data_IF_956050493843
#
_entry.id   IF_956050493843
#
_cell.length_a   1.000
_cell.length_b   1.000
_cell.length_c   1.000
_cell.angle_alpha   90.00
_cell.angle_beta   90.00
_cell.angle_gamma   90.00
#
_symmetry.space_group_name_H-M   'P 1'
#
loop_
_entity.id
_entity.type
_entity.pdbx_description
1 polymer ?
#
# COMPACT_ATOMS: atom_id res chain seq x y z
N UNK A 1 -1.73 -33.14 -16.19
CA UNK A 1 -1.64 -31.63 -17.56
C UNK A 1 -1.07 -30.37 -16.51
N UNK A 2 -0.08 -29.66 -16.29
CA UNK A 2 -0.17 -28.35 -15.42
C UNK A 2 -1.33 -27.83 -15.69
N UNK A 3 -1.97 -26.69 -14.93
CA UNK A 3 -2.87 -25.49 -15.13
C UNK A 3 -2.23 -24.65 -16.13
N UNK A 4 -3.26 -23.86 -17.12
CA UNK A 4 -2.62 -23.36 -17.83
C UNK A 4 -2.79 -21.24 -16.74
N UNK A 5 -1.58 -20.83 -17.21
CA UNK A 5 -1.10 -19.80 -16.43
C UNK A 5 -2.16 -18.62 -16.28
N UNK A 6 -2.99 -18.45 -17.14
CA UNK A 6 -4.33 -17.74 -16.92
C UNK A 6 -4.95 -17.79 -15.82
N UNK A 7 -5.61 -19.46 -15.92
CA UNK A 7 -6.60 -20.33 -15.07
C UNK A 7 -6.05 -20.00 -13.66
N UNK A 8 -4.99 -19.98 -13.33
CA UNK A 8 -4.24 -19.76 -12.11
C UNK A 8 -4.13 -18.76 -11.94
N UNK A 9 -4.32 -17.31 -12.44
CA UNK A 9 -4.33 -16.15 -12.37
C UNK A 9 -5.62 -15.62 -12.36
N UNK A 10 -6.63 -16.33 -12.40
CA UNK A 10 -8.02 -16.09 -12.49
C UNK A 10 -8.75 -16.73 -10.94
N UNK A 11 -8.30 -17.78 -10.63
CA UNK A 11 -8.44 -18.28 -9.42
C UNK A 11 -7.63 -17.72 -8.26
N UNK A 12 -6.41 -16.89 -8.49
CA UNK A 12 -6.08 -16.44 -7.76
C UNK A 12 -6.62 -14.65 -7.06
N UNK A 13 -6.69 -13.88 -8.20
CA UNK A 13 -7.63 -12.66 -8.31
C UNK A 13 -8.60 -12.98 -7.58
N UNK A 14 -9.51 -14.59 -7.43
CA UNK A 14 -10.55 -14.43 -6.92
C UNK A 14 -10.57 -14.76 -5.42
N UNK A 15 -9.34 -15.47 -4.84
CA UNK A 15 -9.17 -15.92 -3.82
C UNK A 15 -8.29 -14.78 -3.29
N UNK A 16 -7.85 -13.28 -3.81
CA UNK A 16 -7.67 -12.02 -3.43
C UNK A 16 -9.14 -11.63 -2.70
N UNK A 17 -9.89 -11.61 -3.72
CA UNK A 17 -11.06 -11.18 -3.18
C UNK A 17 -11.80 -11.50 -1.70
N UNK A 18 -11.58 -13.16 -1.43
CA UNK A 18 -12.07 -13.45 -0.86
C UNK A 18 -11.02 -13.25 0.56
N UNK A 19 -9.90 -13.16 0.07
CA UNK A 19 -9.30 -12.75 1.58
C UNK A 19 -9.36 -10.89 1.92
N UNK A 20 -9.72 -10.10 1.00
CA UNK A 20 -10.35 -8.85 1.36
C UNK A 20 -11.61 -9.05 2.32
N UNK A 21 -12.41 -10.01 1.80
CA UNK A 21 -13.95 -9.72 2.47
C UNK A 21 -13.48 -10.48 4.30
N UNK A 22 -12.44 -11.03 4.55
CA UNK A 22 -12.03 -11.79 5.59
C UNK A 22 -10.97 -10.62 6.67
N UNK A 23 -10.37 -9.62 5.38
CA UNK A 23 -9.62 -8.18 6.06
C UNK A 23 -8.44 -8.82 6.53
N UNK A 24 -7.79 -10.18 6.07
CA UNK A 24 -6.32 -11.00 6.20
C UNK A 24 -5.56 -10.07 4.93
N UNK A 25 -5.24 -9.07 5.18
CA UNK A 25 -4.32 -8.33 4.16
C UNK A 25 -2.66 -8.87 4.27
N UNK A 26 -2.52 -9.69 4.61
CA UNK A 26 -1.32 -10.18 4.87
C UNK A 26 -1.48 -11.39 4.06
N UNK A 27 -2.79 -12.01 3.67
CA UNK A 27 -2.74 -13.00 2.41
C UNK A 27 -3.31 -12.64 1.38
N UNK A 28 -3.89 -11.17 1.48
CA UNK A 28 -4.04 -10.39 -0.20
C UNK A 28 -2.79 -9.84 -0.71
N UNK A 29 -1.96 -9.33 0.19
CA UNK A 29 -0.52 -9.11 -0.55
C UNK A 29 0.05 -10.42 -1.04
N UNK A 30 0.58 -11.51 -0.36
CA UNK A 30 1.19 -12.58 -0.35
C UNK A 30 0.67 -12.87 -2.03
N UNK A 31 -0.69 -13.16 -2.26
CA UNK A 31 -1.69 -14.11 -2.88
C UNK A 31 -1.20 -13.27 -4.65
N UNK A 32 -1.62 -12.17 -3.87
CA UNK A 32 -1.70 -10.81 -5.24
C UNK A 32 -0.11 -10.83 -6.06
N UNK A 33 0.97 -11.26 -4.76
CA UNK A 33 2.25 -11.19 -5.76
C UNK A 33 2.46 -12.44 -6.35
N UNK A 34 1.73 -13.48 -6.24
CA UNK A 34 1.69 -14.63 -6.71
C UNK A 34 1.09 -14.66 -7.91
N UNK A 35 -0.05 -13.89 -7.88
CA UNK A 35 -1.08 -13.78 -9.33
C UNK A 35 -0.25 -12.72 -10.21
N UNK A 36 0.24 -11.68 -9.87
CA UNK A 36 1.24 -10.44 -10.43
C UNK A 36 2.39 -11.35 -11.35
N UNK A 37 2.96 -12.67 -11.02
CA UNK A 37 3.58 -13.31 -11.91
C UNK A 37 2.99 -14.31 -13.05
N UNK A 38 1.74 -14.40 -12.98
CA UNK A 38 0.94 -14.88 -14.12
C UNK A 38 0.34 -14.09 -15.11
N UNK A 39 -0.05 -12.67 -14.62
CA UNK A 39 -0.86 -11.87 -15.74
C UNK A 39 -0.38 -9.94 -14.37
N UNK A 40 -0.88 -8.70 -15.46
CA UNK A 40 -0.47 -7.68 -14.90
C UNK A 40 -2.02 -7.37 -14.73
N UNK A 41 -3.06 -6.49 -14.25
CA UNK A 41 -4.17 -6.21 -13.36
C UNK A 41 -4.15 -5.27 -13.03
N UNK A 42 -4.83 -3.83 -13.22
CA UNK A 42 -4.92 -2.42 -12.53
C UNK A 42 -5.34 -2.64 -10.98
N UNK A 43 -6.60 -2.89 -11.12
CA UNK A 43 -7.35 -3.54 -9.94
C UNK A 43 -6.81 -4.51 -8.65
N UNK A 44 -6.10 -5.54 -9.21
CA UNK A 44 -5.17 -6.43 -8.61
C UNK A 44 -4.02 -5.42 -8.07
N UNK A 45 -3.03 -4.56 -8.50
CA UNK A 45 -2.36 -3.48 -7.64
C UNK A 45 -3.24 -3.04 -6.90
N UNK A 46 -4.46 -2.05 -6.93
CA UNK A 46 -4.99 -1.75 -5.94
C UNK A 46 -5.57 -2.31 -4.78
N UNK A 47 -5.77 -3.60 -4.81
CA UNK A 47 -6.29 -4.27 -3.80
C UNK A 47 -5.09 -4.52 -3.04
N UNK A 48 -3.76 -5.03 -2.94
CA UNK A 48 -2.61 -5.04 -2.81
C UNK A 48 -2.24 -4.04 -2.22
N UNK A 49 -2.35 -2.39 -2.60
CA UNK A 49 -2.16 -1.21 -2.22
C UNK A 49 -2.82 -0.79 -1.34
N UNK A 50 -4.25 -1.19 -1.09
CA UNK A 50 -5.41 -0.92 -0.10
C UNK A 50 -4.90 -1.62 1.14
N UNK A 51 -4.39 -2.99 0.58
CA UNK A 51 -4.14 -4.14 2.39
C UNK A 51 -2.57 -3.44 2.86
N UNK A 52 -1.86 -2.56 2.07
CA UNK A 52 -0.58 -2.72 2.37
C UNK A 52 -0.90 -0.90 3.25
N UNK A 53 -1.24 -0.21 2.41
CA UNK A 53 -2.28 0.87 3.32
C UNK A 53 -3.20 0.16 4.85
N UNK A 54 -3.87 -0.33 5.20
CA UNK A 54 -4.13 -0.99 6.63
C UNK A 54 -3.38 -1.48 7.01
N UNK A 55 -2.05 -2.23 6.51
CA UNK A 55 -0.63 -2.96 7.10
C UNK A 55 -0.07 -1.47 7.80
N UNK A 56 -0.07 -0.01 7.51
CA UNK A 56 0.66 0.79 7.60
C UNK A 56 1.88 0.99 7.08
N UNK A 57 1.90 -0.03 5.57
CA UNK A 57 2.49 -0.18 4.82
C UNK A 57 2.87 1.19 3.59
N UNK A 58 2.99 2.54 3.96
CA UNK A 58 2.91 3.40 3.07
C UNK A 58 3.27 3.50 1.24
N UNK A 59 4.45 3.13 2.06
CA UNK A 59 5.29 3.47 0.56
C UNK A 59 5.37 2.31 -0.01
N UNK A 60 5.37 1.16 0.24
CA UNK A 60 4.48 0.40 -0.85
C UNK A 60 3.58 0.15 -1.22
N UNK A 61 2.40 0.64 -0.46
CA UNK A 61 1.17 0.55 -1.41
C UNK A 61 1.39 2.05 -2.31
N UNK A 62 1.58 3.34 -1.86
CA UNK A 62 1.93 4.04 -2.97
C UNK A 62 2.94 3.52 -4.54
N UNK A 63 4.19 2.63 -4.44
CA UNK A 63 4.25 2.13 -5.55
C UNK A 63 3.74 0.84 -5.82
N UNK A 64 2.71 0.43 -5.46
CA UNK A 64 1.68 -0.56 -5.68
C UNK A 64 0.54 0.56 -6.79
N UNK A 65 -0.05 1.22 -5.64
CA UNK A 65 -0.55 2.30 -6.63
C UNK A 65 -0.21 3.03 -8.42
N UNK A 66 1.27 3.14 -8.42
CA UNK A 66 1.65 4.03 -9.65
C UNK A 66 1.77 3.00 -10.41
N UNK A 67 2.07 1.47 -10.10
CA UNK A 67 1.77 0.16 -10.73
C UNK A 67 0.59 0.16 -11.61
N UNK A 68 -0.33 0.15 -11.15
CA UNK A 68 -1.84 0.22 -10.96
C UNK A 68 -2.06 1.40 -12.50
N UNK A 69 -1.59 2.67 -11.99
CA UNK A 69 -1.46 4.03 -12.78
C UNK A 69 -0.98 3.69 -14.09
N UNK A 70 -0.10 2.86 -14.13
CA UNK A 70 1.01 2.75 -15.26
C UNK A 70 -0.11 1.59 -16.12
N UNK A 71 -0.77 0.95 -15.73
CA UNK A 71 -1.72 -0.19 -16.48
C UNK A 71 -2.60 0.80 -16.94
N UNK A 72 -2.98 1.42 -16.18
CA UNK A 72 -4.31 2.19 -16.42
C UNK A 72 -4.25 4.01 -15.72
N UNK A 73 -3.42 4.70 -16.48
CA UNK A 73 -3.67 6.18 -16.00
C UNK A 73 -4.77 7.08 -15.24
N UNK A 74 -5.52 6.07 -15.98
CA UNK A 74 -6.99 6.78 -15.83
C UNK A 74 -7.85 6.28 -14.71
N UNK A 75 -7.22 5.09 -13.67
CA UNK A 75 -7.82 4.64 -12.57
C UNK A 75 -8.26 5.25 -11.64
N UNK A 76 -9.38 5.76 -11.23
CA UNK A 76 -9.57 6.71 -10.09
C UNK A 76 -9.52 6.14 -8.81
N UNK A 77 -9.84 5.24 -8.48
CA UNK A 77 -9.57 4.01 -7.55
C UNK A 77 -8.22 4.22 -6.52
N UNK A 78 -7.23 4.05 -8.28
CA UNK A 78 -5.59 4.36 -7.98
C UNK A 78 -4.84 5.58 -7.06
N UNK A 79 -5.87 6.57 -7.95
CA UNK A 79 -5.16 8.18 -8.37
C UNK A 79 -6.02 8.43 -6.73
N UNK A 80 -6.62 8.16 -5.80
CA UNK A 80 -7.53 8.64 -4.90
C UNK A 80 -6.68 7.39 -3.41
N UNK A 81 -6.37 6.28 -4.05
CA UNK A 81 -5.75 5.24 -2.91
C UNK A 81 -4.07 5.98 -3.09
N UNK A 82 -3.48 6.21 -3.76
CA UNK A 82 -2.40 6.90 -4.01
C UNK A 82 -2.10 8.15 -3.01
N UNK A 83 -2.73 9.24 -3.25
CA UNK A 83 -2.93 10.00 -2.14
C UNK A 83 -3.90 10.07 -1.08
N UNK A 84 -3.94 9.28 -0.33
CA UNK A 84 -4.87 9.42 0.55
C UNK A 84 -3.40 8.08 1.60
N UNK A 85 -2.87 7.10 0.61
CA UNK A 85 -1.29 6.44 1.04
C UNK A 85 -0.14 7.49 1.74
N UNK A 86 -0.28 8.76 0.55
CA UNK A 86 0.95 9.67 0.45
C UNK A 86 0.33 10.93 1.93
N UNK A 87 -0.74 10.72 1.93
CA UNK A 87 -1.45 11.56 3.47
C UNK A 87 -0.56 11.39 4.72
N UNK A 88 -1.54 9.45 4.85
CA UNK A 88 -0.73 8.83 5.91
C UNK A 88 0.61 8.48 5.96
N UNK A 89 1.70 8.41 5.43
CA UNK A 89 2.81 8.40 5.16
C UNK A 89 3.63 10.18 5.75
N UNK A 90 2.74 10.53 5.19
CA UNK A 90 3.72 12.37 5.87
C UNK A 90 2.88 12.71 7.30
N UNK A 91 2.01 12.19 8.03
CA UNK A 91 1.18 12.44 9.16
C UNK A 91 2.36 11.52 10.11
N UNK A 92 2.78 9.83 9.77
CA UNK A 92 3.55 8.99 10.31
C UNK A 92 5.15 9.22 10.04
N UNK A 93 5.56 9.89 9.22
CA UNK A 93 7.05 10.45 8.84
C UNK A 93 7.19 11.68 9.83
N UNK A 94 6.01 12.54 10.41
CA UNK A 94 6.10 13.74 11.24
C UNK A 94 5.79 13.00 12.41
N UNK A 95 5.24 11.68 12.91
CA UNK A 95 5.41 11.23 14.42
C UNK A 95 6.61 10.72 14.44
N UNK A 96 7.33 10.43 13.78
CA UNK A 96 8.92 9.97 13.95
C UNK A 96 9.57 10.56 13.99
N UNK A 97 9.63 11.65 13.41
CA UNK A 97 10.39 13.26 13.54
C UNK A 97 10.38 13.35 14.80
N UNK A 98 9.30 13.69 15.27
CA UNK A 98 8.92 14.26 16.41
C UNK A 98 10.13 13.25 18.07
N UNK A 99 9.20 11.67 17.52
CA UNK A 99 9.78 10.87 18.65
C UNK A 99 11.50 10.12 18.44
N UNK A 100 12.02 10.88 17.49
CA UNK A 100 13.64 10.70 16.45
C UNK A 100 14.27 11.66 18.02
N UNK A 101 13.69 12.88 17.93
CA UNK A 101 14.01 13.89 18.80
C UNK A 101 13.75 13.84 20.04
N UNK A 102 12.81 12.88 20.77
CA UNK A 102 12.79 13.12 21.47
C UNK A 102 11.68 14.24 22.53
N UNK A 103 10.97 14.94 21.93
CA UNK A 103 9.89 16.06 21.84
C UNK A 103 8.92 15.43 21.66
N UNK A 104 8.22 16.69 22.67
CA UNK A 104 6.50 16.56 22.39
C UNK A 104 5.95 16.71 20.77
N UNK A 105 4.83 15.94 20.18
CA UNK A 105 4.04 16.64 19.50
C UNK A 105 3.74 17.81 19.12
N UNK A 106 3.83 18.45 20.16
CA UNK A 106 3.21 20.03 19.93
C UNK A 106 4.56 20.61 20.04
N UNK A 107 5.35 19.95 19.83
CA UNK A 107 6.90 21.44 20.15
C UNK A 107 7.04 22.32 19.50
N UNK A 108 7.43 23.34 20.17
CA UNK A 108 7.78 24.43 19.81
C UNK A 108 9.19 24.63 18.60
N UNK A 109 9.73 25.80 17.93
CA UNK A 109 10.40 25.38 16.62
C UNK A 109 11.92 25.65 17.71
N UNK A 110 11.84 26.01 18.87
CA UNK A 110 12.74 26.54 19.51
C UNK A 110 13.12 25.28 20.62
N UNK A 111 12.06 24.29 20.35
CA UNK A 111 12.23 23.25 21.36
C UNK A 111 12.99 22.07 20.56
N UNK A 112 12.40 22.47 19.01
CA UNK A 112 12.74 21.45 17.87
C UNK A 112 14.36 21.88 17.85
N UNK A 113 14.65 23.32 17.61
CA UNK A 113 16.08 23.55 17.69
C UNK A 113 16.83 23.15 19.22
N UNK A 114 16.38 23.19 19.92
CA UNK A 114 17.26 22.81 21.21
C UNK A 114 17.24 21.77 21.46
N UNK A 115 16.45 20.55 20.59
CA UNK A 115 16.99 19.23 20.34
C UNK A 115 18.76 18.55 20.03
N UNK A 116 18.83 19.66 18.53
CA UNK A 116 19.64 19.42 18.08
C UNK A 116 21.37 19.74 18.75
N UNK A 117 21.08 20.57 19.76
CA UNK A 117 22.15 21.40 20.46
C UNK A 117 22.72 20.01 21.45
#
# INVERSE_FOLDING_TARGET
KPLQPSVIFEAKKLQVACYLLVEDYGAVIRTADEALQFGTDSELYCDKAEALVALDHFEDAVHSFNEALQIDPNNKRAQQGKDHALKRKKVQDKRDYYKILGVSRTASDDEIKSAYR
#
